data_IF_474971025831
#
_entry.id   IF_474971025831
#
_cell.length_a   1.000
_cell.length_b   1.000
_cell.length_c   1.000
_cell.angle_alpha   90.00
_cell.angle_beta   90.00
_cell.angle_gamma   90.00
#
_symmetry.space_group_name_H-M   'P 1'
#
loop_
_entity.id
_entity.type
_entity.pdbx_description
1 polymer ?
#
# COMPACT_ATOMS: atom_id res chain seq x y z
N UNK A 1 18.90 12.06 12.22
CA UNK A 1 17.40 11.58 13.14
C UNK A 1 16.28 11.48 12.26
N UNK A 2 16.62 12.35 10.92
CA UNK A 2 15.65 11.99 9.84
C UNK A 2 15.05 10.70 9.45
N UNK A 3 16.59 9.50 9.14
CA UNK A 3 16.52 8.62 8.65
C UNK A 3 16.00 7.69 9.35
N UNK A 4 16.37 7.90 11.33
CA UNK A 4 16.10 6.99 12.02
C UNK A 4 14.32 6.90 12.18
N UNK A 5 14.06 7.99 12.01
CA UNK A 5 11.84 8.33 11.93
C UNK A 5 11.55 7.80 10.82
N UNK A 6 11.74 7.77 9.62
CA UNK A 6 11.50 7.11 8.22
C UNK A 6 12.08 5.16 8.81
N UNK A 7 12.95 4.81 9.20
CA UNK A 7 12.84 3.35 9.45
C UNK A 7 12.18 2.79 10.36
N UNK A 8 11.35 4.34 11.45
CA UNK A 8 10.59 3.69 12.26
C UNK A 8 9.25 3.44 12.08
N UNK A 9 9.05 4.14 11.06
CA UNK A 9 7.30 4.78 10.23
C UNK A 9 7.84 3.60 9.50
N UNK A 10 8.42 3.11 9.19
CA UNK A 10 8.47 2.01 7.61
C UNK A 10 7.91 0.54 8.56
N UNK A 11 8.80 0.41 9.74
CA UNK A 11 8.82 -0.50 10.57
C UNK A 11 7.63 -0.64 11.03
N UNK A 12 6.19 0.06 11.49
CA UNK A 12 5.03 0.39 12.53
C UNK A 12 4.78 0.41 11.21
N UNK A 13 4.41 0.80 9.72
CA UNK A 13 3.37 0.74 9.06
C UNK A 13 3.68 -1.06 7.65
N UNK A 14 4.81 -1.38 7.79
CA UNK A 14 5.16 -1.94 6.86
C UNK A 14 4.87 -4.03 7.31
N UNK A 15 5.60 -3.67 8.77
CA UNK A 15 5.87 -4.87 9.79
C UNK A 15 4.88 -4.91 10.79
N UNK A 16 3.70 -3.95 11.41
CA UNK A 16 3.22 -3.94 12.12
C UNK A 16 2.10 -5.18 11.86
N UNK A 17 1.13 -5.75 12.48
CA UNK A 17 0.27 -6.93 12.54
C UNK A 17 -0.56 -6.23 11.65
N UNK A 18 -1.42 -4.93 11.68
CA UNK A 18 -2.35 -4.44 10.64
C UNK A 18 -1.55 -4.09 9.19
N UNK A 19 -0.63 -3.96 9.11
CA UNK A 19 0.20 -3.59 7.81
C UNK A 19 -0.06 -5.05 6.79
N UNK A 20 0.62 -6.01 7.79
CA UNK A 20 0.78 -7.39 7.25
C UNK A 20 -0.24 -8.29 7.25
N UNK A 21 -1.73 -7.64 7.69
CA UNK A 21 -2.60 -8.52 7.95
C UNK A 21 -3.74 -7.74 5.72
N UNK A 22 -3.20 -6.46 5.68
CA UNK A 22 -3.30 -5.82 4.67
C UNK A 22 -2.85 -6.59 3.82
N UNK A 23 -1.69 -6.52 3.68
CA UNK A 23 -1.16 -7.31 2.83
C UNK A 23 -1.17 -9.22 2.44
N UNK A 24 -1.78 -9.58 3.51
CA UNK A 24 -2.11 -10.87 3.25
C UNK A 24 -3.48 -11.10 2.68
N UNK A 25 -4.64 -9.69 3.19
CA UNK A 25 -5.66 -9.76 2.20
C UNK A 25 -6.02 -9.65 0.56
N UNK A 26 -4.95 -8.71 0.16
CA UNK A 26 -4.75 -7.93 -0.61
C UNK A 26 -4.06 -9.14 -1.76
N UNK A 27 -3.17 -10.19 -1.27
CA UNK A 27 -2.39 -11.13 -1.72
C UNK A 27 -4.00 -11.99 -2.41
N UNK A 28 -4.69 -12.71 -1.21
CA UNK A 28 -6.00 -13.51 -1.88
C UNK A 28 -6.45 -13.12 -2.38
N UNK A 29 -6.73 -11.69 -2.35
CA UNK A 29 -7.86 -11.30 -3.27
C UNK A 29 -7.47 -11.43 -4.91
N UNK A 30 -6.22 -11.14 -5.00
CA UNK A 30 -5.24 -11.13 -6.19
C UNK A 30 -5.21 -12.23 -6.90
N UNK A 31 -5.00 -13.48 -5.64
CA UNK A 31 -5.27 -14.67 -6.10
C UNK A 31 -6.59 -14.97 -6.58
N UNK A 32 -7.49 -14.95 -6.09
CA UNK A 32 -8.71 -14.96 -6.20
C UNK A 32 -9.32 -14.58 -7.43
N UNK A 33 -8.80 -12.84 -7.94
CA UNK A 33 -9.46 -12.56 -9.14
C UNK A 33 -8.44 -13.19 -10.24
N UNK A 34 -7.28 -13.56 -10.23
CA UNK A 34 -6.45 -14.25 -11.30
C UNK A 34 -6.68 -15.88 -11.71
N UNK A 35 -7.37 -16.52 -10.54
CA UNK A 35 -8.31 -17.88 -10.85
C UNK A 35 -9.54 -17.38 -11.53
N UNK A 36 -10.45 -16.53 -10.82
CA UNK A 36 -11.26 -16.23 -11.93
C UNK A 36 -11.22 -15.73 -13.40
N UNK A 37 -10.22 -14.66 -13.70
CA UNK A 37 -9.88 -14.72 -15.55
C UNK A 37 -8.92 -16.20 -16.15
N UNK A 38 -8.78 -16.78 -15.32
CA UNK A 38 -7.82 -17.87 -15.97
C UNK A 38 -9.13 -18.88 -16.44
N UNK A 39 -10.40 -19.30 -15.27
CA UNK A 39 -11.63 -19.66 -16.05
C UNK A 39 -12.21 -19.76 -16.84
N UNK A 40 -12.17 -18.40 -17.31
CA UNK A 40 -13.13 -17.69 -18.29
C UNK A 40 -12.29 -17.65 -20.11
N UNK A 41 -11.27 -18.52 -19.66
CA UNK A 41 -10.41 -18.30 -21.06
C UNK A 41 -10.63 -19.16 -22.26
N UNK A 42 -11.44 -18.87 -23.41
CA UNK A 42 -11.43 -18.94 -24.43
C UNK A 42 -10.80 -18.56 -25.30
N UNK A 43 -10.03 -19.93 -26.64
CA UNK A 43 -9.20 -19.55 -26.81
C UNK A 43 -8.63 -18.31 -27.87
N UNK A 44 -9.10 -16.96 -27.41
CA UNK A 44 -8.73 -16.31 -28.37
C UNK A 44 -7.29 -15.43 -28.25
N UNK A 45 -6.37 -15.12 -28.74
CA UNK A 45 -5.39 -14.19 -28.69
C UNK A 45 -6.07 -13.15 -28.46
N UNK A 46 -6.29 -11.97 -28.95
CA UNK A 46 -6.96 -10.95 -29.22
C UNK A 46 -7.50 -10.64 -28.02
N UNK A 47 -8.76 -11.86 -27.27
CA UNK A 47 -9.32 -11.44 -25.83
C UNK A 47 -8.29 -11.52 -25.14
N UNK A 48 -7.35 -12.43 -25.30
CA UNK A 48 -5.96 -12.61 -23.91
C UNK A 48 -5.40 -11.34 -23.78
N UNK A 49 -5.37 -10.56 -24.41
CA UNK A 49 -4.28 -9.10 -24.04
C UNK A 49 -5.83 -8.39 -23.83
N UNK A 50 -7.15 -8.07 -23.94
CA UNK A 50 -8.03 -7.37 -23.70
C UNK A 50 -8.47 -8.17 -21.68
N UNK A 51 -8.05 -9.18 -21.66
CA UNK A 51 -8.70 -9.79 -20.27
C UNK A 51 -7.41 -9.39 -19.63
N UNK A 52 -6.07 -9.18 -19.99
CA UNK A 52 -5.10 -9.06 -18.93
C UNK A 52 -4.77 -7.23 -19.30
N UNK A 53 -5.34 -6.50 -19.90
CA UNK A 53 -5.48 -5.10 -19.80
C UNK A 53 -6.51 -4.74 -18.73
N UNK A 54 -8.15 -5.66 -18.88
CA UNK A 54 -8.80 -5.10 -17.78
C UNK A 54 -8.34 -5.52 -16.46
N UNK A 55 -7.71 -6.71 -15.86
CA UNK A 55 -7.12 -7.10 -14.85
C UNK A 55 -5.95 -6.49 -14.82
N UNK A 56 -4.66 -5.86 -15.13
CA UNK A 56 -4.40 -4.64 -14.58
C UNK A 56 -4.91 -3.28 -14.14
N UNK A 57 -5.92 -2.60 -14.78
CA UNK A 57 -6.83 -1.65 -14.08
C UNK A 57 -7.60 -1.99 -13.49
N UNK A 58 -8.38 -2.87 -12.64
CA UNK A 58 -8.43 -3.36 -11.99
C UNK A 58 -7.63 -3.54 -10.65
N UNK A 59 -6.21 -4.42 -10.44
CA UNK A 59 -5.09 -4.34 -9.89
C UNK A 59 -4.99 -2.96 -9.34
N UNK A 60 -4.44 -1.99 -10.60
CA UNK A 60 -4.21 -0.12 -10.32
C UNK A 60 -5.28 0.23 -9.53
N UNK A 61 -6.39 -0.13 -10.03
CA UNK A 61 -7.66 0.44 -9.03
C UNK A 61 -7.80 0.40 -7.48
N UNK A 62 -7.52 -1.29 -7.40
CA UNK A 62 -7.33 -1.97 -5.80
C UNK A 62 -6.19 -1.40 -5.18
N UNK A 63 -5.06 -0.81 -5.95
CA UNK A 63 -4.14 -0.53 -4.78
C UNK A 63 -4.36 1.38 -4.95
N UNK A 64 -4.99 1.99 -5.68
CA UNK A 64 -5.15 3.53 -5.08
C UNK A 64 -5.88 3.08 -3.85
N UNK A 65 -7.03 2.61 -4.18
CA UNK A 65 -7.80 2.57 -2.88
C UNK A 65 -7.34 2.16 -1.97
N UNK A 66 -6.12 1.50 -1.78
CA UNK A 66 -5.56 1.12 -0.53
C UNK A 66 -4.81 2.08 -0.07
N UNK A 67 -3.81 2.68 -1.19
CA UNK A 67 -3.29 3.74 -0.60
C UNK A 67 -3.81 4.75 -0.06
N UNK A 68 -4.94 5.47 -0.83
CA UNK A 68 -5.68 6.45 0.19
C UNK A 68 -6.25 6.17 1.25
N UNK A 69 -6.50 4.91 1.71
CA UNK A 69 -7.07 4.58 3.27
C UNK A 69 -5.78 4.58 3.94
N UNK A 70 -4.97 3.96 3.67
CA UNK A 70 -3.36 3.96 4.31
C UNK A 70 -3.14 5.48 5.00
N UNK A 71 -2.69 6.03 3.67
CA UNK A 71 -2.12 7.66 3.75
C UNK A 71 -3.57 8.21 4.59
N UNK A 72 -4.98 7.67 5.07
CA UNK A 72 -5.39 9.10 5.54
C UNK A 72 -5.40 8.04 7.33
N UNK A 73 -5.49 6.91 7.53
CA UNK A 73 -4.80 6.32 8.66
C UNK A 73 -3.79 6.49 9.35
N UNK A 74 -2.39 7.09 8.75
CA UNK A 74 -1.31 7.42 8.84
C UNK A 74 -1.34 8.76 9.29
N UNK A 75 -2.49 9.60 9.34
CA UNK A 75 -2.10 10.79 9.42
C UNK A 75 -3.50 10.97 11.24
N UNK A 76 -4.72 10.41 10.63
CA UNK A 76 -5.60 9.87 11.60
C UNK A 76 -5.34 9.31 12.96
N UNK A 77 -4.19 8.55 12.71
CA UNK A 77 -4.15 7.57 13.94
C UNK A 77 -2.68 8.14 14.76
N UNK A 78 -2.06 9.00 14.02
CA UNK A 78 -1.34 10.03 14.84
C UNK A 78 -2.15 11.33 15.92
N UNK A 79 -3.05 11.38 15.19
CA UNK A 79 -4.09 12.31 15.84
C UNK A 79 -4.50 11.32 17.16
N UNK A 80 -5.43 10.25 16.76
CA UNK A 80 -6.06 9.50 18.17
C UNK A 80 -5.34 9.12 19.07
N UNK A 81 -3.79 8.66 18.46
CA UNK A 81 -2.46 8.46 19.32
C UNK A 81 -2.21 9.53 20.63
N UNK A 82 -2.66 10.71 20.18
CA UNK A 82 -1.90 12.13 20.75
C UNK A 82 -0.44 11.93 20.78
N UNK A 83 -0.07 11.46 19.63
CA UNK A 83 1.25 11.28 19.05
C UNK A 83 1.74 12.47 18.78
N UNK A 84 0.71 13.26 17.97
CA UNK A 84 0.98 14.57 16.94
C UNK A 84 1.42 15.61 17.82
N UNK A 85 0.97 15.81 19.33
CA UNK A 85 1.44 16.72 19.68
C UNK A 85 2.77 16.91 20.41
N UNK A 86 3.17 14.90 21.00
CA UNK A 86 4.54 15.42 21.40
C UNK A 86 5.71 15.38 19.90
N UNK A 87 4.98 15.37 18.80
CA UNK A 87 6.25 15.23 17.22
C UNK A 87 6.39 16.40 17.09
N UNK A 88 5.21 17.44 17.16
CA UNK A 88 5.78 18.96 16.58
C UNK A 88 6.53 19.49 18.15
N UNK A 89 6.22 18.61 19.14
CA UNK A 89 7.44 19.31 20.40
C UNK A 89 9.04 18.72 19.54
N UNK A 90 9.03 17.98 18.90
CA UNK A 90 10.58 17.62 18.58
C UNK A 90 11.23 18.73 17.68
N UNK A 91 12.53 18.71 17.90
CA UNK A 91 13.37 19.91 16.75
C UNK A 91 13.10 19.36 15.39
N UNK A 92 12.34 18.69 14.74
CA UNK A 92 12.12 18.71 13.66
C UNK A 92 10.77 19.28 12.89
N UNK A 93 11.23 19.60 11.61
CA UNK A 93 9.97 20.36 10.96
C UNK A 93 8.88 20.05 10.53
N UNK A 94 7.84 20.14 10.56
CA UNK A 94 6.60 19.77 10.08
C UNK A 94 6.54 19.24 9.04
N UNK A 95 7.38 19.78 7.83
CA UNK A 95 7.96 19.57 6.53
C UNK A 95 8.24 18.40 6.67
N UNK A 96 9.35 17.65 7.30
CA UNK A 96 10.12 17.07 7.65
C UNK A 96 9.46 15.16 7.58
N UNK A 97 8.15 15.42 8.53
CA UNK A 97 7.35 14.69 9.30
C UNK A 97 6.79 14.36 8.04
N UNK A 98 6.17 15.26 7.20
CA UNK A 98 5.25 15.23 6.03
C UNK A 98 5.90 13.99 5.20
N UNK A 99 6.81 14.71 4.62
CA UNK A 99 8.30 13.77 3.71
C UNK A 99 8.33 12.61 4.29
N UNK A 100 8.71 12.44 5.68
CA UNK A 100 8.90 11.28 6.23
C UNK A 100 7.65 10.27 6.02
N UNK A 101 6.62 10.50 6.34
CA UNK A 101 5.13 9.52 6.06
C UNK A 101 4.54 9.84 4.47
N UNK A 102 5.36 10.39 3.91
CA UNK A 102 5.12 10.47 1.90
C UNK A 102 6.03 9.27 1.63
N UNK A 103 7.52 9.02 1.79
CA UNK A 103 8.36 8.41 1.59
C UNK A 103 8.20 6.47 2.30
N UNK A 104 7.01 6.61 3.50
CA UNK A 104 6.68 5.71 3.76
C UNK A 104 5.79 4.97 3.42
N UNK A 105 4.65 5.81 2.39
CA UNK A 105 3.76 5.83 1.47
C UNK A 105 3.89 4.75 0.35
N UNK A 106 5.04 5.57 -0.27
CA UNK A 106 5.79 5.28 -1.73
C UNK A 106 5.87 3.80 -1.06
N UNK A 107 7.01 3.89 -0.45
CA UNK A 107 7.15 2.30 -0.39
C UNK A 107 6.66 0.81 0.16
N UNK A 108 5.37 1.63 0.23
CA UNK A 108 4.57 0.94 0.58
C UNK A 108 3.85 -0.22 -0.56
N UNK A 109 3.66 1.41 -1.62
CA UNK A 109 3.69 0.79 -3.11
C UNK A 109 3.73 0.72 -3.97
N UNK A 110 5.32 0.69 -3.96
CA UNK A 110 6.48 -0.16 -4.07
C UNK A 110 6.37 -1.83 -4.12
N UNK A 111 6.27 -1.92 -2.64
CA UNK A 111 5.99 -3.49 -2.17
C UNK A 111 4.34 -4.33 -2.78
N UNK A 112 3.51 -3.24 -2.61
CA UNK A 112 1.95 -3.67 -3.24
C UNK A 112 2.51 -3.84 -5.04
N UNK A 113 3.01 -3.17 -5.35
CA UNK A 113 3.54 -3.42 -6.66
C UNK A 113 4.11 -4.65 -7.11
N UNK A 114 5.30 -4.53 -6.04
CA UNK A 114 6.31 -6.23 -6.12
C UNK A 114 5.54 -7.40 -5.86
N UNK A 115 4.16 -7.40 -5.37
CA UNK A 115 3.60 -8.26 -4.61
C UNK A 115 2.59 -8.49 -5.97
N UNK A 116 2.12 -7.55 -6.70
CA UNK A 116 1.22 -7.99 -7.87
C UNK A 116 1.88 -8.91 -8.82
N UNK A 117 3.04 -8.19 -9.16
CA UNK A 117 4.34 -8.67 -9.95
C UNK A 117 4.56 -10.00 -9.98
N UNK A 118 4.52 -10.34 -8.23
CA UNK A 118 4.60 -12.13 -8.36
C UNK A 118 3.77 -13.01 -9.10
N UNK A 119 2.19 -11.93 -8.19
CA UNK A 119 0.87 -13.50 -8.97
C UNK A 119 0.31 -13.12 -10.04
#
# INVERSE_FOLDING_TARGET
MMMALLHKELLEHLLSRKGLFILFIISVLYSLLAFSFISVKELSLLAQVEVNMTFLKLMLGVNSLVLIILGSTMISGEKEKGTLESLLLTPLSTLQIMISKLIAIILFWMVLMILHCLI
#
